data_IF_379742236877
#
_entry.id   IF_379742236877
#
_cell.length_a   1.000
_cell.length_b   1.000
_cell.length_c   1.000
_cell.angle_alpha   90.00
_cell.angle_beta   90.00
_cell.angle_gamma   90.00
#
_symmetry.space_group_name_H-M   'P 1'
#
loop_
_entity.id
_entity.type
_entity.pdbx_description
1 polymer ?
#
# COMPACT_ATOMS: atom_id res chain seq x y z
N UNK A 1 0.84 8.79 -11.32
CA UNK A 1 0.35 7.95 -13.30
C UNK A 1 -1.08 8.57 -13.14
N UNK A 2 -1.96 8.34 -13.59
CA UNK A 2 -3.02 8.64 -14.20
C UNK A 2 -4.35 7.52 -13.56
N UNK A 3 -4.94 7.66 -12.46
CA UNK A 3 -5.32 6.19 -12.00
C UNK A 3 -6.64 5.98 -12.90
N UNK A 4 -7.54 6.45 -13.54
CA UNK A 4 -8.54 6.05 -14.61
C UNK A 4 -7.88 5.48 -15.62
N UNK A 5 -6.77 5.74 -16.04
CA UNK A 5 -5.74 4.87 -17.35
C UNK A 5 -5.50 3.10 -16.43
N UNK A 6 -5.04 3.77 -15.19
CA UNK A 6 -4.69 2.18 -14.20
C UNK A 6 -5.55 1.37 -14.16
N UNK A 7 -6.97 1.84 -14.12
CA UNK A 7 -7.69 1.41 -13.85
C UNK A 7 -8.40 0.54 -14.80
N UNK A 8 -8.77 1.26 -15.88
CA UNK A 8 -8.85 0.66 -16.72
C UNK A 8 -8.33 -0.21 -17.85
N UNK A 9 -6.70 -0.14 -17.21
CA UNK A 9 -5.88 -1.16 -17.75
C UNK A 9 -5.63 -2.35 -16.96
N UNK A 10 -6.17 -2.59 -16.11
CA UNK A 10 -6.35 -3.48 -15.16
C UNK A 10 -7.70 -4.50 -15.18
N UNK A 11 -8.68 -3.90 -15.40
CA UNK A 11 -9.83 -4.18 -16.00
C UNK A 11 -9.93 -5.01 -17.32
N UNK A 12 -8.69 -4.44 -18.40
CA UNK A 12 -8.39 -5.12 -19.45
C UNK A 12 -7.76 -6.20 -19.35
N UNK A 13 -6.44 -6.18 -18.49
CA UNK A 13 -5.98 -7.20 -17.92
C UNK A 13 -6.63 -8.58 -17.29
N UNK A 14 -7.58 -8.32 -16.42
CA UNK A 14 -7.83 -9.36 -16.19
C UNK A 14 -8.95 -9.80 -16.64
N UNK A 15 -10.05 -8.68 -17.62
CA UNK A 15 -11.00 -9.89 -18.44
C UNK A 15 -10.16 -10.95 -19.46
N UNK A 16 -9.10 -10.33 -20.04
CA UNK A 16 -8.16 -10.97 -21.06
C UNK A 16 -7.80 -12.01 -19.97
N UNK A 17 -6.99 -12.18 -19.03
CA UNK A 17 -6.54 -13.44 -18.08
C UNK A 17 -7.84 -14.35 -17.30
N UNK A 18 -8.90 -14.16 -17.43
CA UNK A 18 -9.53 -14.68 -17.21
C UNK A 18 -10.78 -15.06 -17.84
N UNK A 19 -10.06 -14.57 -19.64
CA UNK A 19 -11.69 -15.50 -20.65
C UNK A 19 -12.75 -14.49 -20.78
N UNK A 20 -12.98 -13.07 -19.85
CA UNK A 20 -14.24 -12.84 -19.70
C UNK A 20 -14.48 -11.59 -20.39
N UNK A 21 -15.70 -11.49 -20.94
CA UNK A 21 -15.94 -10.42 -21.25
C UNK A 21 -16.02 -9.19 -20.56
N UNK A 22 -15.56 -8.03 -20.95
CA UNK A 22 -15.93 -6.95 -19.99
C UNK A 22 -16.96 -6.38 -19.55
N UNK A 23 -17.69 -6.43 -20.05
CA UNK A 23 -19.10 -6.18 -19.65
C UNK A 23 -19.05 -7.21 -18.21
N UNK A 24 -19.32 -8.52 -18.38
CA UNK A 24 -19.30 -9.15 -17.43
C UNK A 24 -18.61 -9.20 -16.49
N UNK A 25 -17.09 -9.12 -16.56
CA UNK A 25 -16.27 -8.49 -14.94
C UNK A 25 -17.20 -6.92 -14.91
N UNK A 26 -17.28 -6.50 -15.39
CA UNK A 26 -18.15 -4.91 -14.86
C UNK A 26 -19.21 -5.30 -14.10
N UNK A 27 -20.09 -6.24 -14.37
CA UNK A 27 -21.07 -6.51 -14.15
C UNK A 27 -20.66 -7.32 -12.51
N UNK A 28 -19.83 -7.89 -12.36
CA UNK A 28 -19.07 -8.41 -11.21
C UNK A 28 -18.52 -7.40 -10.50
N UNK A 29 -17.65 -6.64 -10.71
CA UNK A 29 -17.18 -5.30 -9.84
C UNK A 29 -18.35 -5.07 -9.37
N UNK A 30 -19.15 -4.69 -10.08
CA UNK A 30 -20.17 -3.77 -9.60
C UNK A 30 -21.09 -4.63 -8.67
N UNK A 31 -21.47 -5.97 -8.32
CA UNK A 31 -21.76 -6.44 -7.62
C UNK A 31 -20.54 -6.29 -6.07
N UNK A 32 -19.59 -6.75 -6.43
CA UNK A 32 -18.33 -6.51 -5.50
C UNK A 32 -18.56 -5.26 -4.64
N UNK A 33 -18.83 -3.70 -5.34
CA UNK A 33 -18.75 -2.65 -4.94
C UNK A 33 -20.03 -2.07 -4.34
N UNK A 34 -20.82 -2.45 -4.61
CA UNK A 34 -22.60 -2.55 -4.50
C UNK A 34 -22.85 -1.06 -5.78
N UNK A 35 -22.36 -0.59 -6.35
CA UNK A 35 -22.01 0.17 -7.74
C UNK A 35 -22.88 -0.17 -8.84
N UNK A 36 -23.06 0.48 -9.34
CA UNK A 36 -23.92 0.25 -10.71
C UNK A 36 -22.94 -0.27 -12.07
N UNK A 37 -23.38 -0.85 -12.74
CA UNK A 37 -21.95 -1.08 -13.88
C UNK A 37 -21.68 0.43 -14.79
N UNK A 38 -22.75 1.21 -14.94
CA UNK A 38 -22.82 2.32 -15.59
C UNK A 38 -21.19 3.53 -14.65
N UNK A 39 -21.30 3.34 -13.34
CA UNK A 39 -21.02 4.18 -12.34
C UNK A 39 -19.47 3.55 -12.40
N UNK A 40 -18.96 2.16 -12.77
CA UNK A 40 -17.67 1.70 -12.94
C UNK A 40 -17.27 2.58 -14.66
N UNK A 41 -17.90 2.34 -15.31
CA UNK A 41 -17.70 2.65 -16.38
C UNK A 41 -17.11 4.05 -16.45
N UNK A 42 -17.60 4.83 -16.21
CA UNK A 42 -17.62 6.50 -15.95
C UNK A 42 -16.24 6.56 -14.82
N UNK A 43 -16.02 5.57 -13.92
CA UNK A 43 -14.56 5.83 -13.31
C UNK A 43 -13.23 5.08 -13.86
N UNK A 44 -13.55 4.10 -14.71
CA UNK A 44 -12.47 3.82 -15.89
C UNK A 44 -12.54 4.85 -16.41
N UNK A 45 -12.96 5.67 -17.43
CA UNK A 45 -12.91 6.70 -18.16
C UNK A 45 -12.28 7.84 -17.75
N UNK A 46 -12.17 8.37 -16.48
CA UNK A 46 -11.84 8.80 -15.70
C UNK A 46 -13.13 9.99 -16.00
N UNK A 47 -14.13 10.01 -15.82
CA UNK A 47 -15.71 11.13 -15.92
C UNK A 47 -15.33 11.34 -14.86
N UNK A 48 -15.72 10.42 -13.93
CA UNK A 48 -15.54 10.42 -12.61
C UNK A 48 -14.74 9.71 -11.38
N UNK A 49 -14.26 10.87 -10.62
CA UNK A 49 -13.46 10.34 -9.19
C UNK A 49 -14.31 9.51 -8.68
N UNK A 50 -12.92 8.34 -8.32
CA UNK A 50 -13.01 6.99 -7.89
C UNK A 50 -13.62 6.80 -6.08
N UNK A 51 -14.30 6.88 -5.32
CA UNK A 51 -14.53 6.99 -4.34
C UNK A 51 -13.49 6.05 -3.17
N UNK A 52 -13.10 6.58 -2.27
CA UNK A 52 -11.98 5.55 -1.51
C UNK A 52 -11.83 4.73 -1.27
N UNK A 53 -13.00 4.67 -0.97
CA UNK A 53 -13.82 3.23 -0.03
C UNK A 53 -13.69 1.78 -0.99
N UNK A 54 -13.78 2.15 -2.26
CA UNK A 54 -13.67 0.99 -3.57
C UNK A 54 -12.47 0.64 -3.63
N UNK A 55 -11.42 1.43 -3.13
CA UNK A 55 -10.07 0.90 -3.15
C UNK A 55 -9.79 -0.36 -3.12
N UNK A 56 -9.63 -1.01 -1.32
CA UNK A 56 -9.40 -2.13 -0.81
C UNK A 56 -10.09 -3.16 -1.59
N UNK A 57 -11.48 -2.86 -2.59
CA UNK A 57 -12.11 -3.89 -2.85
C UNK A 57 -12.05 -3.99 -4.43
N UNK A 58 -11.18 -3.21 -4.90
CA UNK A 58 -10.90 -3.05 -6.75
C UNK A 58 -9.49 -3.73 -6.38
N UNK A 59 -8.61 -3.67 -5.34
CA UNK A 59 -7.12 -4.19 -5.01
C UNK A 59 -7.10 -5.06 -5.13
N UNK A 60 -7.90 -5.64 -4.46
CA UNK A 60 -8.14 -7.55 -3.59
C UNK A 60 -8.43 -8.17 -4.90
N UNK A 61 -9.84 -7.63 -5.60
CA UNK A 61 -10.53 -8.26 -7.12
C UNK A 61 -9.54 -8.88 -8.04
N UNK A 62 -8.51 -7.59 -8.25
CA UNK A 62 -7.46 -7.30 -9.03
C UNK A 62 -6.30 -8.00 -8.78
N UNK A 63 -6.26 -8.05 -7.73
CA UNK A 63 -4.72 -8.33 -7.45
C UNK A 63 -3.49 -7.64 -8.06
N UNK A 64 -3.72 -6.26 -8.15
CA UNK A 64 -3.22 -5.83 -8.85
C UNK A 64 -2.15 -4.79 -8.12
N UNK A 65 -0.85 -5.34 -7.57
CA UNK A 65 0.31 -3.73 -6.94
C UNK A 65 0.21 -2.71 -7.62
N UNK A 66 0.17 -2.68 -9.44
CA UNK A 66 0.28 -1.35 -9.90
C UNK A 66 -1.52 -0.45 -10.18
N UNK A 67 -2.23 -1.00 -9.67
CA UNK A 67 -3.21 -0.32 -8.99
C UNK A 67 -3.09 0.02 -7.81
N UNK A 68 -2.47 -0.52 -6.99
CA UNK A 68 -2.26 -0.31 -5.36
C UNK A 68 -1.43 1.01 -5.26
N UNK A 69 -0.49 1.22 -6.09
CA UNK A 69 0.75 1.73 -6.48
C UNK A 69 0.53 3.66 -6.72
N UNK A 70 -0.64 3.32 -8.27
CA UNK A 70 -1.12 4.44 -8.25
C UNK A 70 -1.88 4.77 -7.70
N UNK A 71 -2.29 4.32 -6.57
CA UNK A 71 -3.47 4.95 -6.05
C UNK A 71 -2.64 5.36 -4.63
N UNK A 72 -1.43 4.63 -4.39
CA UNK A 72 -0.56 5.36 -3.06
C UNK A 72 -0.07 6.79 -3.93
N UNK A 73 0.14 6.69 -4.89
CA UNK A 73 0.59 8.58 -5.58
C UNK A 73 -0.45 9.19 -6.05
N UNK A 74 -1.40 9.17 -6.01
CA UNK A 74 -2.88 10.01 -6.05
C UNK A 74 -3.47 10.41 -4.61
N UNK A 75 -3.08 9.40 -3.15
CA UNK A 75 -3.21 9.89 -1.89
C UNK A 75 -2.35 10.68 -1.15
N UNK A 76 -0.76 10.47 -2.08
CA UNK A 76 0.11 11.23 -1.28
C UNK A 76 0.16 12.70 -1.68
N UNK A 77 -0.32 13.32 -2.42
CA UNK A 77 -0.71 14.55 -2.79
C UNK A 77 -1.42 15.54 -1.85
N UNK A 78 -2.34 15.26 -1.10
CA UNK A 78 -2.94 16.13 0.40
C UNK A 78 -3.31 15.21 1.92
N UNK A 79 -2.30 14.11 1.99
CA UNK A 79 -2.78 13.39 3.20
C UNK A 79 -2.00 13.97 4.14
N UNK A 80 -2.28 15.19 4.69
CA UNK A 80 -1.85 15.78 6.02
C UNK A 80 -1.74 14.57 7.19
N UNK A 81 -0.84 13.88 7.24
CA UNK A 81 -0.99 12.63 8.62
C UNK A 81 -0.70 13.52 9.40
N UNK A 82 -2.05 13.68 10.23
CA UNK A 82 -1.43 14.34 11.47
C UNK A 82 -0.55 13.36 12.72
N UNK A 83 0.48 14.09 12.81
CA UNK A 83 1.67 13.41 13.22
C UNK A 83 1.57 13.24 14.76
N UNK A 84 1.60 12.10 15.68
CA UNK A 84 0.80 12.03 16.45
C UNK A 84 1.81 12.42 17.61
N UNK A 85 1.35 12.85 18.46
CA UNK A 85 2.34 13.74 19.55
C UNK A 85 3.58 12.57 19.55
N UNK A 86 4.59 12.93 20.15
CA UNK A 86 6.03 12.38 20.15
C UNK A 86 5.64 11.16 21.10
N UNK A 87 5.15 11.33 22.21
CA UNK A 87 4.89 9.89 22.65
C UNK A 87 3.59 8.79 22.16
N UNK A 88 3.04 9.20 21.35
CA UNK A 88 1.93 8.28 20.65
C UNK A 88 2.91 7.62 19.56
N UNK A 89 4.39 8.76 18.57
CA UNK A 89 5.01 8.16 17.54
C UNK A 89 6.02 6.92 17.88
N UNK A 90 6.35 7.38 19.66
CA UNK A 90 7.37 6.47 20.20
C UNK A 90 6.80 4.75 20.70
N UNK A 91 5.21 5.42 20.80
CA UNK A 91 4.78 4.08 20.72
C UNK A 91 4.18 2.99 20.02
N UNK A 92 3.84 4.01 18.79
CA UNK A 92 3.33 3.22 17.72
C UNK A 92 4.79 2.74 16.88
N UNK A 93 6.14 2.84 17.05
CA UNK A 93 7.43 2.75 16.32
C UNK A 93 7.65 1.42 17.32
N UNK A 94 7.61 1.59 19.14
CA UNK A 94 8.17 0.50 19.93
C UNK A 94 7.04 -1.13 19.06
N UNK A 95 5.32 -0.50 18.92
CA UNK A 95 4.65 -1.33 18.47
C UNK A 95 4.74 -1.83 17.20
N UNK A 96 5.29 -1.38 16.41
CA UNK A 96 5.44 -1.85 15.01
C UNK A 96 6.76 -2.70 14.94
N UNK A 97 7.99 -2.29 15.75
CA UNK A 97 8.93 -2.87 15.67
C UNK A 97 8.68 -4.35 16.34
N UNK A 98 8.20 -4.55 17.53
CA UNK A 98 7.85 -5.42 18.19
C UNK A 98 6.93 -6.55 16.99
N UNK A 99 5.94 -5.93 16.50
CA UNK A 99 4.82 -6.73 15.77
C UNK A 99 5.83 -7.42 14.30
N UNK A 100 6.78 -6.68 13.97
CA UNK A 100 7.64 -6.74 12.90
C UNK A 100 8.90 -8.27 13.84
N UNK A 101 9.26 -8.30 14.55
CA UNK A 101 9.99 -9.14 15.79
C UNK A 101 9.30 -10.30 15.50
N UNK A 102 8.01 -10.74 16.15
CA UNK A 102 7.00 -11.62 16.08
C UNK A 102 6.96 -12.35 15.06
N UNK A 103 7.11 -11.31 13.56
CA UNK A 103 7.27 -12.19 12.11
C UNK A 103 8.03 -12.28 11.97
N UNK A 104 9.00 -12.25 12.24
CA UNK A 104 10.56 -12.55 12.06
C UNK A 104 10.71 -14.29 13.17
N UNK A 105 10.02 -14.04 14.26
CA UNK A 105 10.65 -15.34 14.98
C UNK A 105 9.52 -16.54 14.17
N UNK A 106 8.08 -16.05 14.05
CA UNK A 106 7.23 -17.12 13.23
C UNK A 106 8.03 -17.81 11.86
N UNK A 107 8.75 -16.68 10.95
CA UNK A 107 9.18 -17.33 10.20
C UNK A 107 10.53 -18.15 10.10
N UNK A 108 11.48 -17.79 11.23
CA UNK A 108 12.36 -18.29 11.70
C UNK A 108 11.93 -20.29 12.20
N UNK A 109 10.59 -19.82 12.69
CA UNK A 109 10.61 -21.24 12.74
C UNK A 109 10.00 -22.48 11.97
N UNK A 110 9.21 -21.51 10.94
CA UNK A 110 8.57 -22.20 9.40
C UNK A 110 9.68 -22.60 8.64
N UNK A 111 10.81 -21.74 8.88
CA UNK A 111 12.40 -21.90 8.58
C UNK A 111 12.72 -23.28 9.14
N UNK A 112 12.68 -22.92 9.91
CA UNK A 112 13.84 -24.73 10.90
C UNK A 112 13.13 -25.96 10.45
N UNK A 113 11.45 -25.65 10.47
CA UNK A 113 10.60 -27.07 9.80
C UNK A 113 10.87 -27.44 8.27
N UNK A 114 11.76 -26.52 7.28
CA UNK A 114 11.83 -27.10 5.77
C UNK A 114 10.58 -26.55 5.25
N UNK A 115 9.31 -25.63 5.91
CA UNK A 115 8.61 -25.00 5.21
C UNK A 115 8.41 -24.09 4.14
N UNK A 116 9.92 -23.16 4.11
CA UNK A 116 9.78 -22.29 3.48
C UNK A 116 10.57 -22.39 2.06
N UNK A 117 9.46 -21.78 1.05
CA UNK A 117 9.92 -21.56 -0.25
C UNK A 117 11.19 -20.41 -0.78
N UNK A 118 11.89 -20.63 -1.84
CA UNK A 118 12.66 -20.30 -2.18
C UNK A 118 12.04 -18.21 -2.37
N UNK A 119 10.48 -18.53 -3.02
CA UNK A 119 9.93 -17.29 -2.87
C UNK A 119 9.73 -16.77 -1.61
N UNK A 120 9.54 -17.00 -0.81
CA UNK A 120 9.27 -16.60 0.59
C UNK A 120 10.74 -15.94 1.40
N UNK A 121 11.56 -16.55 1.02
CA UNK A 121 12.95 -15.97 0.82
C UNK A 121 13.14 -14.74 0.22
N UNK A 122 12.81 -14.72 -0.81
CA UNK A 122 12.84 -13.37 -1.75
C UNK A 122 12.13 -12.21 -1.15
N UNK A 123 10.52 -12.51 -0.59
CA UNK A 123 9.82 -12.15 -0.30
C UNK A 123 10.25 -11.62 1.21
N UNK A 124 11.22 -11.81 2.28
CA UNK A 124 11.60 -11.84 3.50
C UNK A 124 12.63 -10.75 3.10
N UNK A 125 13.58 -11.03 2.39
CA UNK A 125 14.67 -9.92 2.01
C UNK A 125 14.25 -8.51 1.69
N UNK A 126 13.27 -8.65 0.22
CA UNK A 126 12.35 -7.15 0.28
C UNK A 126 11.95 -6.55 1.32
N UNK A 127 11.31 -7.31 2.59
CA UNK A 127 10.56 -7.17 3.70
C UNK A 127 11.97 -6.25 4.64
N UNK A 128 12.93 -7.35 4.40
CA UNK A 128 14.21 -6.51 5.54
C UNK A 128 14.67 -5.62 4.85
N UNK A 129 15.21 -4.89 3.36
CA UNK A 129 15.50 -3.58 2.99
C UNK A 129 14.69 -2.46 3.41
N UNK A 130 13.36 -2.92 3.21
CA UNK A 130 12.47 -1.89 3.46
C UNK A 130 12.31 -1.21 5.16
N UNK A 131 12.52 -2.20 5.85
CA UNK A 131 12.76 -1.67 7.56
C UNK A 131 13.79 -1.39 7.97
N UNK A 132 15.15 -1.98 6.89
CA UNK A 132 16.25 -0.78 6.78
C UNK A 132 16.20 0.64 6.45
N UNK A 133 15.25 0.80 5.44
CA UNK A 133 15.09 2.05 4.65
C UNK A 133 14.56 2.98 5.43
N UNK A 134 13.56 2.35 6.32
CA UNK A 134 12.62 3.09 7.14
C UNK A 134 13.43 3.35 8.38
N UNK A 135 14.23 2.76 8.75
CA UNK A 135 15.24 3.05 10.50
C UNK A 135 15.51 4.29 9.72
N UNK A 136 16.57 4.26 8.19
CA UNK A 136 17.26 5.57 8.17
C UNK A 136 16.57 6.39 8.01
N UNK A 137 15.52 6.59 7.50
CA UNK A 137 14.53 8.01 7.09
C UNK A 137 14.43 8.12 8.41
N UNK A 138 14.22 7.59 9.51
CA UNK A 138 13.75 7.77 11.09
C UNK A 138 15.14 8.69 11.75
N UNK A 139 16.31 8.27 11.92
CA UNK A 139 17.57 8.66 11.98
C UNK A 139 17.54 10.24 11.34
N UNK A 140 17.65 10.20 10.06
CA UNK A 140 17.32 11.55 8.98
C UNK A 140 16.71 13.06 9.17
N UNK A 141 15.22 12.06 10.04
CA UNK A 141 14.15 12.93 10.88
C UNK A 141 14.67 13.74 12.22
N UNK A 142 14.67 12.33 12.61
CA UNK A 142 15.44 13.14 14.23
C UNK A 142 17.35 13.80 13.96
N UNK A 143 17.94 13.70 13.46
CA UNK A 143 18.99 14.56 13.27
C UNK A 143 18.50 15.78 12.97
N UNK A 144 17.56 15.86 11.65
CA UNK A 144 17.32 17.36 11.32
C UNK A 144 16.53 17.71 12.26
N UNK A 145 15.79 17.50 13.30
CA UNK A 145 15.33 18.01 14.12
C UNK A 145 16.56 18.16 15.64
N UNK A 146 17.04 17.72 15.20
CA UNK A 146 18.19 17.85 16.68
C UNK A 146 18.92 19.06 16.15
N UNK A 147 19.21 19.52 14.86
CA UNK A 147 20.13 20.30 14.03
C UNK A 147 19.27 21.73 14.43
N UNK A 148 18.30 21.45 14.13
CA UNK A 148 17.18 22.62 14.02
C UNK A 148 17.29 23.25 15.35
N UNK A 149 16.93 22.66 16.70
CA UNK A 149 17.26 22.97 18.16
C UNK A 149 18.55 23.40 18.27
N UNK A 150 19.49 22.84 18.00
CA UNK A 150 21.03 22.94 18.21
C UNK A 150 21.34 24.49 17.55
N UNK A 151 20.68 24.62 16.42
CA UNK A 151 20.79 26.07 15.93
C UNK A 151 20.24 27.24 16.42
N UNK A 152 18.85 26.91 16.83
CA UNK A 152 18.08 27.76 17.71
C UNK A 152 18.71 27.98 19.21
N UNK A 153 19.33 27.62 19.99
CA UNK A 153 20.32 27.21 21.10
C UNK A 153 21.35 27.99 20.71
N UNK A 154 22.31 28.89 19.64
CA UNK A 154 23.30 29.28 19.47
C UNK A 154 23.12 30.63 19.14
N UNK A 155 21.75 31.21 18.38
CA UNK A 155 21.44 32.31 17.79
C UNK A 155 20.27 33.14 18.98
#
# INVERSE_FOLDING_TARGET
>A
MNLPHTLDSEFKRVAKVEGKSMERLVNEVAALTGKSPRQLYNFRSGKWDIPAGLFPVLCRRFGSLTLADALREECCEETEVEVPEAYDLTYLVTKTVRDDLHHYEKFLAAFEDGVVSEREMVELRASGERVIGNVKKFEAIAQADLDRRTHFQKA
#
